data_IF_768316068002
#
_entry.id   IF_768316068002
#
_cell.length_a   1.000
_cell.length_b   1.000
_cell.length_c   1.000
_cell.angle_alpha   90.00
_cell.angle_beta   90.00
_cell.angle_gamma   90.00
#
_symmetry.space_group_name_H-M   'P 1'
#
loop_
_entity.id
_entity.type
_entity.pdbx_description
1 polymer ?
#
# COMPACT_ATOMS: atom_id res chain seq x y z
N UNK A 1 -20.74 16.02 0.52
CA UNK A 1 -20.82 16.31 -0.82
C UNK A 1 -19.27 16.43 -0.91
N UNK A 2 -18.39 15.90 -2.11
CA UNK A 2 -16.60 16.20 -2.48
C UNK A 2 -16.92 17.55 -3.56
N UNK A 3 -15.81 18.08 -3.30
CA UNK A 3 -15.76 19.45 -4.64
C UNK A 3 -14.19 19.41 -4.78
N UNK A 4 -13.92 19.45 -5.88
CA UNK A 4 -12.58 20.11 -6.58
C UNK A 4 -12.05 20.95 -5.55
N UNK A 5 -11.17 21.11 -4.47
CA UNK A 5 -10.73 21.92 -4.16
C UNK A 5 -9.05 22.93 -4.49
N UNK A 6 -8.43 21.86 -5.15
CA UNK A 6 -6.91 22.12 -5.69
C UNK A 6 -6.91 20.48 -7.10
N UNK A 7 -6.06 21.34 -8.01
CA UNK A 7 -5.49 20.57 -8.96
C UNK A 7 -4.10 21.04 -9.50
N UNK A 8 -3.14 20.10 -8.65
CA UNK A 8 -1.84 19.78 -9.30
C UNK A 8 -1.44 19.26 -10.36
N UNK A 9 -0.98 20.43 -11.32
CA UNK A 9 -0.10 19.28 -12.68
C UNK A 9 1.30 19.25 -12.34
N UNK A 10 1.85 18.06 -13.34
CA UNK A 10 3.10 17.90 -13.37
C UNK A 10 3.81 17.31 -11.90
N UNK A 11 3.03 16.38 -11.45
CA UNK A 11 3.45 15.82 -10.23
C UNK A 11 4.01 14.55 -10.03
N UNK A 12 5.30 14.06 -9.64
CA UNK A 12 5.66 13.33 -9.59
C UNK A 12 4.73 11.73 -9.31
N UNK A 13 4.62 10.80 -9.83
CA UNK A 13 4.09 9.73 -9.26
C UNK A 13 4.20 9.32 -7.64
N UNK A 14 5.34 9.66 -7.07
CA UNK A 14 5.79 9.57 -5.87
C UNK A 14 5.30 10.63 -5.40
N UNK A 15 3.90 10.71 -4.61
CA UNK A 15 4.14 11.97 -3.61
C UNK A 15 3.52 11.55 -1.99
N UNK A 16 3.58 12.37 -1.48
CA UNK A 16 3.15 12.09 -0.11
C UNK A 16 1.84 12.81 0.62
N UNK A 17 1.38 12.46 1.47
CA UNK A 17 0.32 13.16 2.23
C UNK A 17 0.13 12.93 4.04
N UNK A 18 0.62 14.15 4.30
CA UNK A 18 0.67 14.42 5.54
C UNK A 18 -0.27 15.94 6.03
N UNK A 19 -1.01 15.80 7.20
CA UNK A 19 -1.46 16.76 8.01
C UNK A 19 -1.98 17.67 7.29
N UNK A 20 -2.96 17.39 6.05
CA UNK A 20 -3.18 17.85 4.64
C UNK A 20 -2.14 18.80 4.07
N UNK A 21 -0.66 18.16 3.81
CA UNK A 21 -0.09 18.90 2.64
C UNK A 21 0.43 17.62 2.17
N UNK A 22 0.35 17.97 0.78
CA UNK A 22 1.18 17.43 0.21
C UNK A 22 2.46 17.44 -0.11
N UNK A 23 3.17 16.67 -0.43
CA UNK A 23 4.78 17.10 -0.63
C UNK A 23 5.11 15.76 -1.69
N UNK A 24 5.57 16.29 -2.64
CA UNK A 24 6.17 15.99 -3.62
C UNK A 24 7.64 16.70 -4.10
N UNK A 25 8.50 15.69 -5.13
CA UNK A 25 9.56 16.39 -5.37
C UNK A 25 9.61 17.36 -6.55
N UNK A 26 10.16 18.67 -7.60
CA UNK A 26 10.53 18.62 -8.17
C UNK A 26 11.97 19.31 -8.56
N UNK A 27 12.32 18.75 -9.58
CA UNK A 27 14.01 18.78 -10.01
C UNK A 27 14.59 18.75 -8.00
N UNK A 28 15.54 19.90 -8.01
CA UNK A 28 16.55 19.54 -6.68
C UNK A 28 15.57 19.91 -5.17
N UNK A 29 14.34 19.82 -5.22
CA UNK A 29 13.24 20.93 -4.30
C UNK A 29 12.53 20.12 -4.08
N UNK A 30 12.17 19.93 -2.34
CA UNK A 30 10.11 19.08 -1.89
C UNK A 30 10.03 20.20 -2.01
N UNK A 31 8.73 20.16 -2.44
CA UNK A 31 7.81 21.01 -2.44
C UNK A 31 6.56 20.80 -1.80
N UNK A 32 6.25 21.55 -0.73
CA UNK A 32 4.71 21.61 0.16
C UNK A 32 3.94 22.59 -0.20
N UNK A 33 2.75 21.25 -0.33
CA UNK A 33 1.49 21.91 -1.09
C UNK A 33 0.71 21.64 0.04
N UNK A 34 -0.31 23.17 0.34
CA UNK A 34 -1.11 22.60 1.12
C UNK A 34 -2.66 22.71 0.24
N UNK A 35 -3.41 21.86 0.62
CA UNK A 35 -5.15 21.85 -0.50
C UNK A 35 -5.58 23.07 -0.97
N UNK A 36 -5.40 24.48 -0.66
CA UNK A 36 -5.98 25.70 -0.51
C UNK A 36 -4.80 26.39 -2.06
N UNK A 37 -3.39 25.99 -2.11
CA UNK A 37 -2.99 25.95 -2.90
C UNK A 37 -1.60 26.88 -2.64
N UNK A 38 -1.15 26.91 -0.93
CA UNK A 38 -0.47 27.38 -0.78
C UNK A 38 1.16 26.73 -1.02
N UNK A 39 1.82 26.99 -1.47
CA UNK A 39 2.97 26.09 -1.59
C UNK A 39 4.23 27.04 -0.59
N UNK A 40 5.09 25.65 -0.13
CA UNK A 40 6.10 26.48 0.00
C UNK A 40 7.22 25.33 -0.04
N UNK A 41 8.64 25.88 -0.38
CA UNK A 41 9.59 24.99 -0.80
C UNK A 41 10.47 24.35 0.64
N UNK A 42 11.15 23.22 0.47
CA UNK A 42 11.55 23.10 1.82
C UNK A 42 12.98 22.68 0.82
N UNK A 43 13.94 23.41 0.89
CA UNK A 43 15.17 23.77 0.19
C UNK A 43 16.18 22.79 0.87
N UNK A 44 16.63 21.12 0.65
CA UNK A 44 17.58 20.20 0.91
C UNK A 44 18.70 20.97 0.15
N UNK A 45 19.63 21.10 0.62
CA UNK A 45 21.36 21.53 -0.03
C UNK A 45 21.68 19.91 -0.20
N UNK A 46 21.02 19.34 -1.33
CA UNK A 46 21.54 17.71 -2.25
C UNK A 46 21.86 18.60 -3.58
N UNK A 47 23.18 18.32 -4.21
CA UNK A 47 23.83 19.08 -5.42
C UNK A 47 23.64 17.45 -6.74
N UNK A 48 23.06 16.45 -6.00
CA UNK A 48 21.96 15.43 -6.79
C UNK A 48 20.81 14.67 -6.79
N UNK A 49 20.24 14.37 -7.95
CA UNK A 49 18.60 14.16 -8.06
C UNK A 49 18.64 13.17 -6.94
N UNK A 50 17.52 13.12 -6.51
CA UNK A 50 17.15 12.37 -5.18
C UNK A 50 16.12 11.98 -5.25
N UNK A 51 14.96 10.89 -4.63
CA UNK A 51 13.83 10.15 -4.88
C UNK A 51 13.38 10.35 -3.23
N UNK A 52 12.31 11.24 -2.72
CA UNK A 52 11.56 10.55 -1.48
C UNK A 52 11.32 9.21 -1.17
N UNK A 53 11.14 8.74 -0.30
CA UNK A 53 11.23 7.20 -0.41
C UNK A 53 10.37 6.85 0.72
N UNK A 54 10.10 7.65 1.90
CA UNK A 54 9.17 7.97 2.53
C UNK A 54 9.01 9.03 3.20
N UNK A 55 7.71 8.75 4.01
CA UNK A 55 7.59 10.32 4.85
C UNK A 55 6.52 9.64 5.62
N UNK A 56 7.53 10.32 7.69
CA UNK A 56 6.55 9.97 8.48
C UNK A 56 6.46 11.39 9.47
N UNK A 57 5.22 11.00 10.72
CA UNK A 57 4.96 11.94 11.23
C UNK A 57 6.20 13.43 12.09
N UNK A 58 7.60 13.09 11.60
CA UNK A 58 8.95 14.03 12.32
C UNK A 58 9.60 13.65 10.64
N UNK A 59 10.53 12.93 10.15
CA UNK A 59 11.18 12.55 8.91
C UNK A 59 10.51 12.65 7.55
N UNK A 60 11.73 13.21 6.80
CA UNK A 60 11.27 12.64 5.33
C UNK A 60 12.62 11.69 4.93
N UNK A 61 12.40 10.66 4.04
CA UNK A 61 13.40 9.76 3.97
C UNK A 61 14.17 9.59 2.65
N UNK A 62 15.04 10.16 2.28
CA UNK A 62 15.53 10.40 0.50
C UNK A 62 16.47 9.98 0.56
N UNK A 63 16.48 9.07 -0.48
CA UNK A 63 17.84 8.54 -1.42
C UNK A 63 18.25 9.58 -2.66
N UNK A 64 19.65 9.30 -2.70
CA UNK A 64 20.36 9.52 -3.16
C UNK A 64 21.20 8.27 -4.25
N UNK A 65 21.72 8.71 -5.51
CA UNK A 65 22.53 7.71 -6.09
C UNK A 65 23.43 6.83 -4.82
N UNK A 66 24.46 7.65 -3.60
CA UNK A 66 25.63 7.65 -3.05
C UNK A 66 24.85 7.56 -1.40
N UNK A 67 23.91 8.09 -0.98
CA UNK A 67 23.46 8.14 0.03
C UNK A 67 22.01 8.00 0.51
N UNK A 68 21.61 7.48 1.67
CA UNK A 68 20.25 7.93 2.23
C UNK A 68 20.49 9.08 3.27
N UNK A 69 19.33 9.92 2.93
CA UNK A 69 19.17 11.62 3.94
C UNK A 69 18.06 11.10 5.02
N UNK A 70 18.06 11.60 6.09
CA UNK A 70 16.87 11.52 7.39
C UNK A 70 17.10 12.86 7.35
N UNK A 71 15.92 13.95 7.23
CA UNK A 71 15.51 15.34 7.07
C UNK A 71 14.53 15.10 8.55
N UNK A 72 14.44 15.94 9.34
CA UNK A 72 13.94 16.02 10.44
C UNK A 72 13.36 17.60 9.88
N UNK A 73 12.08 17.38 9.55
CA UNK A 73 11.49 18.88 8.72
C UNK A 73 11.37 20.16 9.76
N UNK A 74 10.82 19.41 11.51
CA UNK A 74 10.53 20.41 12.63
C UNK A 74 12.04 21.11 13.02
N UNK A 75 13.11 20.61 13.51
CA UNK A 75 14.24 21.01 13.56
C UNK A 75 15.36 21.44 12.60
N UNK A 76 14.54 21.25 10.80
CA UNK A 76 15.35 21.70 9.88
C UNK A 76 16.42 20.89 9.92
N UNK A 77 17.11 19.82 10.62
CA UNK A 77 18.27 19.08 10.33
C UNK A 77 18.53 18.04 9.96
N UNK A 78 19.53 17.53 9.05
CA UNK A 78 19.56 16.15 8.48
C UNK A 78 20.22 15.29 9.36
N UNK A 79 20.36 14.16 8.72
CA UNK A 79 21.54 12.92 9.22
C UNK A 79 21.57 12.36 7.68
N UNK A 80 22.77 11.76 7.70
CA UNK A 80 23.32 11.47 6.39
C UNK A 80 24.10 9.81 6.20
N UNK A 81 23.33 9.29 5.64
CA UNK A 81 24.29 7.87 5.71
C UNK A 81 24.87 7.60 4.33
N UNK A 82 25.86 7.80 4.37
CA UNK A 82 26.74 7.44 2.87
C UNK A 82 26.83 6.06 2.68
N UNK A 83 26.17 5.54 1.92
CA UNK A 83 26.40 3.97 0.94
C UNK A 83 27.44 3.86 0.05
N UNK A 84 28.67 2.84 -0.05
CA UNK A 84 29.32 2.76 -0.97
C UNK A 84 28.42 1.60 -1.68
N UNK A 85 28.67 2.21 -3.02
CA UNK A 85 27.07 1.48 -3.87
C UNK A 85 25.91 0.74 -4.12
N UNK A 86 25.18 2.52 -3.89
CA UNK A 86 23.94 2.22 -4.28
C UNK A 86 23.32 1.38 -5.81
N UNK A 87 23.68 1.87 -6.41
CA UNK A 87 23.71 1.64 -7.81
C UNK A 87 22.75 0.11 -8.28
N UNK A 88 22.94 -0.84 -7.25
CA UNK A 88 21.92 -1.92 -7.53
C UNK A 88 21.48 -2.88 -6.28
N UNK A 89 21.06 -1.62 -5.04
CA UNK A 89 20.02 -1.74 -4.34
C UNK A 89 18.60 -0.56 -4.54
N UNK A 90 18.42 -1.57 -3.81
CA UNK A 90 16.22 -1.03 -3.62
C UNK A 90 16.59 -1.22 -2.53
N UNK A 91 15.99 0.05 -1.78
CA UNK A 91 15.22 0.29 -0.10
C UNK A 91 13.57 -0.72 -0.75
N UNK A 92 13.54 -1.23 0.60
CA UNK A 92 12.38 -2.16 0.69
C UNK A 92 11.51 -1.70 2.11
N UNK A 93 12.40 -0.94 2.64
CA UNK A 93 11.97 -0.23 3.86
C UNK A 93 13.05 0.84 4.83
N UNK A 94 12.24 1.31 5.19
CA UNK A 94 12.89 2.28 6.01
C UNK A 94 12.15 2.92 7.32
N UNK A 95 12.78 3.21 8.42
CA UNK A 95 12.21 4.07 9.46
C UNK A 95 13.25 4.51 10.16
N UNK A 96 13.47 4.87 11.62
CA UNK A 96 14.43 6.11 12.21
C UNK A 96 14.88 4.95 12.88
N UNK A 97 15.42 3.91 12.72
CA UNK A 97 16.50 3.05 13.50
C UNK A 97 17.05 2.42 12.22
N UNK A 98 16.17 1.79 11.24
CA UNK A 98 17.15 0.87 10.32
C UNK A 98 16.39 1.03 9.00
N UNK A 99 16.98 0.76 7.96
CA UNK A 99 16.59 0.23 6.62
C UNK A 99 16.24 -0.92 6.12
N UNK A 100 16.14 -1.66 5.33
CA UNK A 100 16.02 -2.98 4.43
C UNK A 100 16.50 -2.20 3.50
N UNK A 101 17.00 -2.92 2.48
CA UNK A 101 18.05 -3.33 1.47
C UNK A 101 17.51 -5.01 0.32
N UNK A 102 17.58 -4.97 -0.99
CA UNK A 102 17.67 -5.99 -1.37
C UNK A 102 18.71 -5.57 -2.41
N UNK A 103 19.77 -6.37 -2.56
CA UNK A 103 20.90 -5.88 -3.29
C UNK A 103 20.92 -7.93 -4.02
N UNK A 104 21.01 -7.24 -5.86
CA UNK A 104 21.31 -8.19 -6.49
C UNK A 104 22.77 -8.77 -6.33
N UNK A 105 23.47 -10.06 -5.90
CA UNK A 105 24.48 -10.50 -5.94
C UNK A 105 25.03 -11.22 -6.71
N UNK A 106 24.42 -11.59 -7.74
CA UNK A 106 24.74 -12.40 -9.10
C UNK A 106 24.01 -11.78 -9.85
N UNK A 107 24.09 -11.51 -11.19
CA UNK A 107 23.16 -11.31 -12.35
C UNK A 107 23.11 -12.54 -13.21
N UNK A 108 23.97 -13.30 -13.16
CA UNK A 108 24.03 -14.42 -14.21
C UNK A 108 22.76 -15.98 -13.67
N UNK A 109 22.89 -15.52 -12.31
CA UNK A 109 21.75 -16.76 -11.58
C UNK A 109 20.71 -15.69 -11.29
N UNK A 110 20.24 -14.45 -10.70
CA UNK A 110 19.49 -13.84 -10.63
C UNK A 110 19.27 -13.94 -8.63
N UNK A 111 20.16 -13.91 -8.18
CA UNK A 111 20.81 -13.96 -6.64
C UNK A 111 20.37 -12.71 -6.03
N UNK A 112 19.49 -12.77 -5.48
CA UNK A 112 19.21 -11.42 -4.43
C UNK A 112 19.76 -11.26 -2.77
N UNK A 113 19.55 -10.35 -2.73
CA UNK A 113 20.24 -10.49 -0.60
C UNK A 113 19.32 -9.31 -0.34
N UNK A 114 18.65 -9.48 0.81
CA UNK A 114 18.03 -8.66 1.77
C UNK A 114 18.68 -8.71 3.02
N UNK A 115 19.15 -6.97 3.21
CA UNK A 115 19.94 -6.74 4.49
C UNK A 115 19.29 -5.63 4.85
N UNK A 116 19.57 -6.21 6.32
CA UNK A 116 18.55 -5.06 7.30
C UNK A 116 19.75 -4.18 7.98
N UNK A 117 19.53 -2.67 8.09
CA UNK A 117 21.15 -2.00 7.63
C UNK A 117 21.00 -1.01 8.55
N UNK A 118 21.40 -0.47 9.79
CA UNK A 118 21.56 0.71 10.92
C UNK A 118 21.94 2.13 10.07
N UNK A 119 21.38 3.45 10.35
CA UNK A 119 21.62 4.24 9.88
C UNK A 119 23.33 4.91 10.32
N UNK A 120 24.55 4.00 11.10
CA UNK A 120 25.46 3.87 11.30
C UNK A 120 26.14 2.94 10.35
N UNK A 121 25.59 2.48 9.30
CA UNK A 121 26.23 1.52 8.28
C UNK A 121 26.58 0.17 8.90
N UNK A 122 25.99 -0.35 9.94
CA UNK A 122 25.79 -1.76 10.75
C UNK A 122 25.00 -2.86 9.64
N UNK A 123 25.30 -3.60 9.68
CA UNK A 123 25.07 -4.53 9.34
C UNK A 123 24.12 -5.38 10.47
N UNK A 124 23.11 -5.40 10.46
CA UNK A 124 22.17 -6.23 11.51
C UNK A 124 21.91 -7.88 11.25
N UNK A 125 21.89 -7.75 9.46
CA UNK A 125 21.48 -9.05 9.10
C UNK A 125 21.33 -9.43 7.81
N UNK A 126 21.49 -10.36 7.54
CA UNK A 126 21.67 -10.62 5.89
C UNK A 126 20.75 -11.85 5.41
N UNK A 127 19.96 -11.96 4.47
CA UNK A 127 19.78 -13.07 4.15
C UNK A 127 20.09 -13.43 3.02
N UNK A 128 19.15 -14.67 1.57
CA UNK A 128 19.22 -14.96 0.55
C UNK A 128 17.84 -14.27 0.13
N UNK A 129 17.03 -13.44 -0.84
CA UNK A 129 16.08 -12.87 -1.36
C UNK A 129 15.85 -13.02 -2.33
N UNK A 130 14.52 -13.15 -2.98
CA UNK A 130 13.75 -13.50 -4.29
C UNK A 130 13.61 -12.15 -4.34
N UNK A 131 13.73 -11.42 -5.60
CA UNK A 131 13.06 -10.19 -5.84
C UNK A 131 11.50 -9.94 -6.12
N UNK A 132 10.76 -11.40 -6.23
CA UNK A 132 9.40 -11.43 -6.12
C UNK A 132 8.96 -11.59 -4.73
N UNK A 133 9.75 -11.44 -3.86
CA UNK A 133 9.44 -11.35 -2.31
C UNK A 133 8.55 -9.80 -1.89
N UNK A 134 7.81 -9.43 -1.25
CA UNK A 134 6.94 -8.64 -0.47
C UNK A 134 6.91 -8.94 1.01
N UNK A 135 7.42 -7.89 1.76
CA UNK A 135 7.86 -7.33 3.05
C UNK A 135 6.49 -6.88 3.94
N UNK A 136 6.19 -7.63 4.93
CA UNK A 136 5.40 -7.06 5.67
C UNK A 136 5.88 -6.96 6.94
N UNK A 137 5.86 -5.77 8.18
CA UNK A 137 6.07 -5.39 9.05
C UNK A 137 5.72 -5.50 10.47
N UNK A 138 6.17 -6.54 11.22
CA UNK A 138 5.13 -6.86 12.45
C UNK A 138 5.40 -6.02 13.46
N UNK A 139 6.81 -5.69 13.48
CA UNK A 139 7.69 -4.85 14.65
C UNK A 139 9.24 -4.36 14.00
N UNK A 140 9.73 -3.95 14.71
CA UNK A 140 11.35 -3.19 14.38
C UNK A 140 12.27 -4.80 14.18
N UNK A 141 11.43 -5.99 14.91
CA UNK A 141 12.71 -6.96 15.68
C UNK A 141 12.13 -8.20 14.43
N UNK A 142 10.37 -7.91 14.10
CA UNK A 142 9.90 -9.37 13.11
C UNK A 142 9.26 -8.54 11.63
N UNK A 143 9.70 -9.90 10.92
CA UNK A 143 9.26 -9.35 9.30
C UNK A 143 8.37 -10.68 8.83
N UNK A 144 7.52 -10.60 8.46
CA UNK A 144 6.98 -11.14 7.43
C UNK A 144 7.28 -11.19 5.75
N UNK A 145 7.74 -12.21 5.36
CA UNK A 145 8.31 -12.00 3.80
C UNK A 145 7.24 -13.14 3.04
N UNK A 146 6.82 -12.78 1.87
CA UNK A 146 6.00 -14.13 1.59
C UNK A 146 6.31 -13.32 -0.11
N UNK A 147 6.69 -14.35 -1.10
CA UNK A 147 6.40 -14.81 -2.62
C UNK A 147 5.56 -15.54 -3.16
N UNK A 148 5.61 -16.00 -4.29
CA UNK A 148 4.32 -16.46 -5.30
C UNK A 148 4.15 -17.94 -3.97
N UNK A 149 4.79 -18.72 -3.61
CA UNK A 149 4.45 -19.74 -2.95
C UNK A 149 4.51 -19.91 -1.52
N UNK A 150 5.27 -19.02 -0.94
CA UNK A 150 5.26 -19.52 0.95
C UNK A 150 5.29 -18.02 1.18
N UNK A 151 5.22 -18.03 2.50
CA UNK A 151 5.57 -17.16 3.60
C UNK A 151 6.11 -17.26 4.65
N UNK A 152 6.72 -16.57 5.54
CA UNK A 152 7.61 -17.10 6.47
C UNK A 152 8.26 -15.67 7.22
N UNK A 153 8.15 -16.01 8.26
CA UNK A 153 8.28 -14.88 9.17
C UNK A 153 9.56 -14.83 10.12
N UNK A 154 10.72 -13.89 9.89
CA UNK A 154 11.78 -14.07 10.36
C UNK A 154 12.07 -12.55 11.92
N UNK A 155 13.00 -13.41 12.29
CA UNK A 155 13.10 -12.92 13.86
C UNK A 155 14.27 -11.91 13.89
N UNK A 156 14.57 -11.08 14.61
CA UNK A 156 15.73 -10.06 14.71
C UNK A 156 16.87 -10.50 14.36
N UNK A 157 17.32 -11.69 15.07
CA UNK A 157 19.09 -12.40 14.75
C UNK A 157 18.75 -13.11 13.52
N UNK A 158 17.66 -12.98 12.19
CA UNK A 158 17.76 -13.94 11.32
C UNK A 158 17.68 -15.09 11.48
N UNK A 159 17.06 -15.84 12.70
CA UNK A 159 16.39 -17.33 13.10
C UNK A 159 14.79 -17.17 12.21
N UNK A 160 14.65 -18.25 11.14
CA UNK A 160 13.29 -18.38 11.06
C UNK A 160 12.34 -18.79 12.14
N UNK A 161 11.66 -18.08 12.43
CA UNK A 161 9.98 -18.33 13.54
C UNK A 161 9.15 -19.42 13.03
N UNK A 162 8.76 -19.39 11.78
CA UNK A 162 7.86 -20.17 10.92
C UNK A 162 7.94 -19.68 9.47
N UNK A 163 7.22 -20.81 8.67
CA UNK A 163 7.29 -21.14 7.77
C UNK A 163 6.17 -21.69 7.33
N UNK A 164 4.98 -21.68 6.19
CA UNK A 164 4.25 -22.21 5.54
C UNK A 164 4.52 -22.16 3.92
N UNK A 165 3.65 -23.72 3.54
CA UNK A 165 4.00 -23.38 1.64
C UNK A 165 2.34 -22.89 1.15
N UNK A 166 2.12 -22.52 0.76
CA UNK A 166 0.50 -22.12 0.03
C UNK A 166 0.25 -23.23 0.04
N UNK A 167 0.63 -24.03 -0.89
CA UNK A 167 0.32 -25.54 -0.90
C UNK A 167 0.08 -26.55 0.28
N UNK A 168 0.68 -26.53 1.47
CA UNK A 168 0.26 -26.60 2.83
C UNK A 168 -0.90 -26.46 3.53
N UNK A 169 -1.32 -24.84 3.64
CA UNK A 169 -2.86 -23.92 3.80
C UNK A 169 -4.07 -24.44 2.64
N UNK A 170 -3.81 -24.44 1.60
CA UNK A 170 -5.17 -24.35 0.35
C UNK A 170 -4.37 -26.01 0.17
N UNK A 171 -5.33 -26.96 0.01
CA UNK A 171 -5.48 -28.14 -0.87
C UNK A 171 -5.54 -27.62 -2.50
N UNK A 172 -4.34 -27.60 -3.61
CA UNK A 172 -4.95 -27.22 -5.02
C UNK A 172 -3.89 -26.82 -6.08
N UNK A 173 -3.91 -26.89 -7.19
CA UNK A 173 -2.86 -27.22 -8.30
C UNK A 173 -2.15 -25.80 -8.70
N UNK A 174 -2.78 -24.86 -8.40
CA UNK A 174 -2.34 -23.25 -9.07
C UNK A 174 -2.59 -22.48 -7.76
N UNK A 175 -2.30 -22.46 -6.87
CA UNK A 175 -2.50 -21.71 -5.74
C UNK A 175 -1.44 -20.20 -5.68
N UNK A 176 -2.40 -18.94 -5.28
CA UNK A 176 -2.15 -17.88 -5.77
C UNK A 176 -2.33 -16.87 -4.42
N UNK A 177 -1.17 -16.05 -4.01
CA UNK A 177 -1.80 -15.04 -2.85
C UNK A 177 -2.42 -13.63 -3.76
N UNK A 178 -3.33 -13.25 -3.00
CA UNK A 178 -4.53 -12.35 -3.66
C UNK A 178 -3.92 -11.12 -2.62
N UNK A 179 -3.79 -10.07 -3.57
CA UNK A 179 -3.90 -8.67 -2.86
C UNK A 179 -2.45 -8.77 -1.46
N UNK A 180 -2.44 -8.17 -0.70
CA UNK A 180 -1.53 -7.87 0.36
C UNK A 180 -1.68 -8.39 1.65
N UNK A 181 -0.80 -8.63 2.33
CA UNK A 181 -1.17 -9.51 3.82
C UNK A 181 -1.51 -8.59 4.57
N UNK A 182 -2.46 -8.23 5.64
CA UNK A 182 -2.63 -7.72 6.70
C UNK A 182 -2.39 -8.20 7.46
N UNK A 183 -1.73 -6.93 8.55
CA UNK A 183 -1.68 -7.48 9.91
C UNK A 183 -2.63 -6.41 10.98
N UNK A 184 -3.21 -7.17 12.31
CA UNK A 184 -4.38 -6.00 12.74
C UNK A 184 -2.79 -5.80 13.78
N UNK A 185 -4.13 -4.97 15.05
CA UNK A 185 -3.40 -4.58 16.24
C UNK A 185 -3.31 -5.92 17.31
N UNK A 186 -3.63 -7.37 16.87
CA UNK A 186 -3.63 -8.04 17.82
C UNK A 186 -2.27 -9.12 17.46
N UNK A 187 -1.80 -8.38 16.22
CA UNK A 187 -0.60 -9.42 15.77
C UNK A 187 -0.70 -10.66 14.98
N UNK A 188 -2.39 -10.63 15.04
CA UNK A 188 -3.20 -11.68 13.38
C UNK A 188 -2.52 -10.98 12.21
N UNK A 189 -2.44 -12.35 11.67
CA UNK A 189 -1.88 -12.18 9.96
C UNK A 189 -3.16 -12.82 9.25
N UNK A 190 -3.43 -11.58 8.01
CA UNK A 190 -4.54 -12.29 7.46
C UNK A 190 -4.03 -12.43 6.17
N UNK A 191 -3.90 -13.73 5.65
CA UNK A 191 -3.47 -13.98 4.31
C UNK A 191 -4.84 -14.67 3.30
N UNK A 192 -5.14 -14.33 2.16
CA UNK A 192 -5.74 -14.77 1.18
C UNK A 192 -4.96 -15.86 -0.01
N UNK A 193 -5.79 -16.50 0.12
CA UNK A 193 -5.20 -17.64 -1.28
C UNK A 193 -6.16 -18.18 -2.00
N UNK A 194 -5.98 -18.25 -3.07
CA UNK A 194 -7.11 -18.39 -4.42
C UNK A 194 -6.51 -19.80 -5.69
N UNK A 195 -7.43 -20.50 -5.30
CA UNK A 195 -7.49 -21.71 -6.32
C UNK A 195 -7.92 -21.40 -7.56
N UNK A 196 -6.57 -20.95 -8.78
CA UNK A 196 -7.56 -20.51 -10.10
C UNK A 196 -8.05 -21.61 -10.88
N UNK A 197 -8.17 -23.47 -10.20
CA UNK A 197 -9.06 -24.17 -10.76
C UNK A 197 -9.95 -24.26 -10.38
N UNK A 198 -10.20 -24.65 -8.89
CA UNK A 198 -11.47 -24.69 -8.19
C UNK A 198 -11.66 -23.47 -7.03
N UNK A 199 -12.26 -22.54 -7.60
CA UNK A 199 -12.62 -21.12 -6.84
C UNK A 199 -14.01 -21.71 -5.10
N UNK A 200 -13.81 -22.60 -5.21
CA UNK A 200 -14.61 -23.03 -3.69
C UNK A 200 -13.38 -23.63 -2.55
N UNK A 201 -12.40 -23.36 -2.92
CA UNK A 201 -10.94 -23.65 -2.27
C UNK A 201 -10.81 -22.21 -1.70
N UNK A 202 -10.68 -21.27 -2.08
CA UNK A 202 -10.69 -19.89 -1.84
C UNK A 202 -11.08 -19.76 -0.20
N UNK A 203 -9.64 -19.12 0.14
CA UNK A 203 -9.87 -18.57 1.85
C UNK A 203 -8.61 -17.60 2.06
N UNK A 204 -9.22 -17.21 3.03
CA UNK A 204 -8.76 -16.05 3.80
C UNK A 204 -8.05 -16.83 5.07
N UNK A 205 -7.26 -17.13 5.47
CA UNK A 205 -6.56 -17.46 7.00
C UNK A 205 -5.77 -16.24 7.25
N UNK A 206 -6.40 -16.90 8.60
CA UNK A 206 -5.85 -15.64 9.80
C UNK A 206 -5.13 -16.87 11.01
N UNK A 207 -3.43 -16.08 10.60
CA UNK A 207 -2.55 -16.71 11.00
C UNK A 207 -2.05 -16.04 12.32
N UNK A 208 -1.24 -16.40 13.60
CA UNK A 208 -1.08 -15.85 14.51
C UNK A 208 0.67 -14.92 13.90
N UNK A 209 1.23 -14.51 13.56
CA UNK A 209 2.02 -13.74 13.03
C UNK A 209 3.43 -14.07 13.67
N UNK A 210 3.73 -14.29 15.12
CA UNK A 210 4.81 -14.48 16.02
C UNK A 210 4.73 -15.92 16.15
N UNK A 211 3.78 -16.68 15.78
CA UNK A 211 3.77 -18.80 16.16
C UNK A 211 3.64 -19.55 15.05
N UNK A 212 2.68 -18.41 13.37
CA UNK A 212 2.89 -19.27 12.62
C UNK A 212 1.31 -20.03 12.58
N UNK A 213 0.99 -19.73 14.13
CA UNK A 213 -0.40 -21.29 14.02
C UNK A 213 -1.30 -20.43 13.61
N UNK A 214 -1.92 -21.52 12.78
CA UNK A 214 -3.21 -21.05 12.17
C UNK A 214 -4.55 -20.74 13.17
N UNK A 215 -4.97 -20.04 13.28
CA UNK A 215 -6.16 -19.56 14.23
C UNK A 215 -7.86 -19.60 13.67
N UNK A 216 -7.90 -19.32 11.93
CA UNK A 216 -9.33 -19.59 11.81
C UNK A 216 -8.69 -20.05 9.98
N UNK A 217 -9.28 -19.73 9.38
CA UNK A 217 -9.74 -20.35 7.71
C UNK A 217 -11.17 -20.05 7.53
N UNK A 218 -11.73 -18.43 6.61
CA UNK A 218 -12.49 -17.73 6.26
C UNK A 218 -12.78 -18.21 4.66
N UNK A 219 -13.48 -19.80 4.50
CA UNK A 219 -13.69 -20.09 3.00
C UNK A 219 -15.18 -19.43 2.38
N UNK A 220 -14.57 -19.24 1.10
CA UNK A 220 -15.17 -18.64 0.54
C UNK A 220 -15.42 -16.63 0.62
N UNK A 221 -14.38 -16.14 1.46
CA UNK A 221 -13.53 -14.92 1.41
C UNK A 221 -12.39 -14.57 1.08
N UNK A 222 -12.46 -14.04 -0.07
CA UNK A 222 -10.88 -13.93 -0.44
C UNK A 222 -10.78 -13.14 -1.79
N UNK A 223 -9.98 -11.93 -1.76
CA UNK A 223 -10.08 -10.72 -2.55
C UNK A 223 -8.93 -9.51 -1.82
N UNK A 224 -8.48 -8.52 -2.35
CA UNK A 224 -8.16 -7.29 -1.75
C UNK A 224 -9.04 -6.97 -0.36
N UNK A 225 -8.05 -7.72 0.45
CA UNK A 225 -8.75 -6.94 1.99
C UNK A 225 -8.42 -5.38 2.33
N UNK A 226 -9.27 -5.11 2.51
CA UNK A 226 -9.09 -3.57 3.85
C UNK A 226 -8.95 -3.97 5.12
N UNK A 227 -8.65 -3.57 5.95
CA UNK A 227 -8.74 -3.79 7.49
C UNK A 227 -9.32 -2.32 8.10
N UNK A 228 -10.73 -2.41 8.72
CA UNK A 228 -11.13 -1.19 9.36
C UNK A 228 -12.24 -1.79 10.97
N UNK A 229 -11.40 -1.38 11.94
CA UNK A 229 -12.10 -1.41 13.34
C UNK A 229 -12.41 -2.94 13.33
N UNK A 230 -11.66 -3.63 13.73
CA UNK A 230 -11.69 -5.19 13.52
C UNK A 230 -12.97 -5.99 12.53
N UNK A 231 -12.71 -4.91 11.75
CA UNK A 231 -13.24 -5.70 10.12
C UNK A 231 -12.68 -6.10 8.99
N UNK A 232 -12.89 -6.54 8.16
CA UNK A 232 -12.22 -7.16 7.11
C UNK A 232 -13.22 -7.11 6.37
N UNK A 233 -12.81 -6.08 4.81
CA UNK A 233 -14.03 -5.77 3.92
C UNK A 233 -12.70 -6.74 2.79
N UNK A 234 -13.36 -6.99 1.71
CA UNK A 234 -13.15 -7.13 0.16
C UNK A 234 -14.41 -6.32 -0.63
N UNK A 235 -14.09 -5.86 -1.95
CA UNK A 235 -14.51 -5.17 -2.41
C UNK A 235 -14.25 -5.56 -4.11
N UNK A 236 -15.07 -5.76 -5.16
CA UNK A 236 -15.25 -6.09 -6.12
C UNK A 236 -16.62 -6.33 -7.44
N UNK A 237 -16.47 -6.10 -8.37
CA UNK A 237 -17.58 -5.60 -9.28
C UNK A 237 -19.16 -5.10 -8.90
N UNK A 238 -19.40 -5.42 -8.73
CA UNK A 238 -20.84 -5.01 -7.74
C UNK A 238 -21.37 -5.80 -6.39
N UNK A 239 -20.61 -6.36 -5.64
CA UNK A 239 -20.19 -6.92 -4.08
C UNK A 239 -19.06 -6.31 -3.42
N UNK A 240 -19.81 -6.14 -2.28
CA UNK A 240 -18.76 -5.95 -0.95
C UNK A 240 -19.06 -6.98 0.60
N UNK A 241 -18.24 -7.54 0.46
CA UNK A 241 -18.23 -8.73 1.82
C UNK A 241 -17.20 -8.22 2.78
N UNK A 242 -17.93 -8.74 4.07
CA UNK A 242 -17.57 -7.87 5.31
C UNK A 242 -17.37 -9.41 6.17
N UNK A 243 -16.17 -9.71 6.70
CA UNK A 243 -15.46 -10.25 8.22
C UNK A 243 -15.86 -9.52 9.29
N UNK A 244 -16.45 -10.21 9.57
CA UNK A 244 -16.26 -9.63 11.67
C UNK A 244 -15.38 -10.10 12.48
N UNK A 245 -14.49 -9.57 12.69
CA UNK A 245 -13.26 -10.29 12.91
C UNK A 245 -13.20 -11.03 14.56
N UNK A 246 -14.58 -10.61 14.96
CA UNK A 246 -15.10 -10.81 16.75
C UNK A 246 -15.88 -12.37 16.05
N UNK A 247 -16.83 -12.21 15.59
CA UNK A 247 -18.14 -12.83 15.41
C UNK A 247 -17.57 -14.38 14.68
N UNK A 248 -16.21 -14.07 13.30
CA UNK A 248 -16.04 -14.57 12.49
C UNK A 248 -17.37 -14.81 11.43
N UNK A 249 -18.07 -14.05 11.18
CA UNK A 249 -19.26 -14.13 10.64
C UNK A 249 -18.96 -12.99 8.91
N UNK A 250 -19.10 -14.21 8.01
CA UNK A 250 -19.33 -13.33 6.50
C UNK A 250 -20.87 -12.91 6.21
N UNK A 251 -20.40 -11.54 5.93
CA UNK A 251 -21.82 -11.00 5.33
C UNK A 251 -21.46 -10.51 4.12
N UNK A 252 -22.65 -10.72 2.95
CA UNK A 252 -22.37 -10.70 1.39
C UNK A 252 -23.47 -9.54 1.19
N UNK A 253 -22.76 -8.21 0.71
CA UNK A 253 -23.69 -6.98 0.06
C UNK A 253 -23.83 -7.28 -1.12
N UNK A 254 -24.49 -7.47 -2.13
CA UNK A 254 -24.84 -7.34 -3.32
C UNK A 254 -25.21 -5.97 -3.92
N UNK A 255 -25.02 -5.17 -4.51
CA UNK A 255 -25.22 -3.89 -5.41
C UNK A 255 -24.94 -3.91 -6.77
N UNK A 256 -25.56 -4.76 -7.49
CA UNK A 256 -25.83 -4.91 -8.85
C UNK A 256 -27.22 -4.03 -9.56
N UNK A 257 -27.88 -4.22 -8.64
CA UNK A 257 -29.42 -3.60 -8.83
C UNK A 257 -29.01 -1.94 -8.43
N UNK A 258 -27.72 -1.46 -8.18
CA UNK A 258 -28.08 -0.21 -7.20
C UNK A 258 -26.57 0.48 -8.80
N UNK A 259 -25.66 -0.44 -9.12
CA UNK A 259 -24.47 -0.45 -9.60
C UNK A 259 -24.29 -0.45 -11.34
N UNK A 260 -25.62 -1.34 -11.82
CA UNK A 260 -25.28 -1.62 -13.23
C UNK A 260 -26.38 -0.44 -13.87
N UNK A 261 -27.24 0.15 -13.14
CA UNK A 261 -28.31 0.89 -13.81
C UNK A 261 -27.20 2.26 -14.25
N UNK A 262 -26.22 2.44 -13.60
CA UNK A 262 -25.26 3.33 -13.80
C UNK A 262 -24.40 3.21 -14.67
N UNK A 263 -23.64 2.30 -14.82
CA UNK A 263 -22.59 1.72 -15.68
C UNK A 263 -21.69 1.76 -14.48
N UNK A 264 -21.81 1.76 -13.75
CA UNK A 264 -20.60 1.81 -12.34
C UNK A 264 -20.25 0.29 -12.05
N UNK A 265 -19.09 -0.46 -12.13
CA UNK A 265 -18.27 -1.39 -11.33
C UNK A 265 -17.08 -1.04 -10.53
N UNK A 266 -17.10 -1.66 -9.31
CA UNK A 266 -16.37 -1.09 -8.43
C UNK A 266 -14.62 -1.54 -8.72
N UNK A 267 -13.56 -0.90 -8.94
CA UNK A 267 -12.20 -1.54 -9.62
C UNK A 267 -12.02 -1.79 -7.98
N UNK A 268 -11.56 -3.37 -7.47
CA UNK A 268 -11.31 -3.61 -6.49
C UNK A 268 -9.51 -3.59 -6.23
N UNK A 269 -8.64 -2.88 -7.12
CA UNK A 269 -7.92 -2.62 -7.15
C UNK A 269 -7.53 -0.58 -6.60
N UNK A 270 -8.56 -0.21 -6.72
CA UNK A 270 -8.36 1.41 -6.72
C UNK A 270 -9.59 1.66 -5.82
N UNK A 271 -10.15 1.06 -4.67
CA UNK A 271 -10.77 1.00 -3.72
C UNK A 271 -11.02 1.51 -2.20
N UNK A 272 -11.69 2.74 -1.53
CA UNK A 272 -11.29 2.44 0.03
C UNK A 272 -12.90 2.39 0.70
N UNK A 273 -12.73 1.46 2.10
CA UNK A 273 -13.43 1.68 2.67
C UNK A 273 -13.23 2.60 3.27
N UNK A 274 -14.21 3.57 4.13
CA UNK A 274 -14.09 4.28 4.91
C UNK A 274 -15.55 4.49 5.76
N UNK A 275 -15.86 3.91 7.23
CA UNK A 275 -17.05 3.21 8.03
C UNK A 275 -18.10 2.55 7.15
N UNK A 276 -19.15 2.97 6.71
CA UNK A 276 -20.15 2.39 5.70
C UNK A 276 -19.77 3.26 4.59
N UNK A 277 -18.72 3.96 3.75
CA UNK A 277 -18.51 4.23 2.49
C UNK A 277 -17.41 3.62 2.01
N UNK A 278 -17.92 3.30 0.83
CA UNK A 278 -16.54 2.78 -0.50
C UNK A 278 -16.63 4.04 -1.08
N UNK A 279 -15.43 4.39 -1.77
CA UNK A 279 -14.78 5.27 -2.39
C UNK A 279 -14.47 3.99 -3.28
N UNK A 280 -14.73 3.81 -4.62
CA UNK A 280 -13.98 3.39 -5.99
C UNK A 280 -14.23 4.33 -7.09
N UNK A 281 -12.68 3.69 -7.55
CA UNK A 281 -12.89 4.71 -9.40
C UNK A 281 -13.82 3.31 -10.25
N UNK A 282 -14.50 3.65 -10.80
CA UNK A 282 -14.78 2.98 -11.59
C UNK A 282 -14.67 2.01 -12.47
N UNK A 283 -14.65 0.80 -13.01
CA UNK A 283 -13.96 0.31 -14.26
C UNK A 283 -12.93 -0.74 -14.26
N UNK A 284 -12.79 -1.54 -14.58
CA UNK A 284 -11.50 -2.88 -14.19
C UNK A 284 -10.12 -1.97 -15.47
N UNK A 285 -10.61 -0.96 -16.34
CA UNK A 285 -9.28 -0.59 -17.15
C UNK A 285 -9.38 0.96 -17.36
N UNK A 286 -8.45 1.73 -18.47
CA UNK A 286 -8.54 2.91 -17.95
C UNK A 286 -9.45 3.09 -17.79
N UNK A 287 -9.85 4.20 -16.38
CA UNK A 287 -10.72 5.36 -16.48
C UNK A 287 -11.08 6.26 -15.37
N UNK A 288 -12.05 7.15 -15.63
CA UNK A 288 -11.56 8.61 -15.02
C UNK A 288 -12.98 8.98 -14.44
N UNK A 289 -13.69 7.48 -13.76
CA UNK A 289 -15.29 8.24 -12.89
C UNK A 289 -14.73 7.40 -11.57
N UNK A 290 -15.18 8.41 -10.82
CA UNK A 290 -15.29 8.08 -8.92
C UNK A 290 -16.43 8.09 -8.86
N UNK A 291 -17.10 6.86 -7.83
CA UNK A 291 -18.04 7.11 -7.29
C UNK A 291 -18.06 6.87 -5.68
N UNK A 292 -18.70 7.03 -4.57
CA UNK A 292 -19.16 6.88 -3.54
C UNK A 292 -20.42 6.22 -2.99
N UNK A 293 -20.23 5.05 -2.66
CA UNK A 293 -21.62 4.05 -2.63
C UNK A 293 -21.62 3.98 -0.57
N UNK A 294 -22.62 4.44 -0.92
CA UNK A 294 -23.31 4.07 1.06
C UNK A 294 -23.83 2.75 1.05
N UNK A 295 -23.33 1.78 1.74
CA UNK A 295 -23.36 0.29 1.58
C UNK A 295 -24.59 0.09 2.80
N UNK A 296 -25.08 0.88 3.48
CA UNK A 296 -26.02 0.56 4.72
C UNK A 296 -27.25 0.96 4.10
N UNK A 297 -27.24 2.18 3.51
CA UNK A 297 -28.55 2.36 1.84
C UNK A 297 -28.42 2.12 0.75
N UNK A 298 -27.47 1.40 0.59
CA UNK A 298 -26.88 0.78 -0.77
C UNK A 298 -27.59 1.59 -2.08
N UNK A 299 -26.68 2.71 -1.81
CA UNK A 299 -27.43 4.00 -3.33
C UNK A 299 -25.43 4.98 -3.15
N UNK A 300 -25.33 4.95 -4.21
CA UNK A 300 -24.68 5.87 -4.68
C UNK A 300 -25.27 7.10 -4.00
N UNK A 301 -24.02 8.27 -3.26
CA UNK A 301 -24.08 9.39 -2.79
C UNK A 301 -23.43 10.18 -3.16
N UNK A 302 -22.66 9.82 -3.80
CA UNK A 302 -21.52 10.90 -4.78
C UNK A 302 -21.00 10.02 -5.98
N UNK A 303 -21.06 10.97 -6.96
CA UNK A 303 -19.49 10.71 -8.35
C UNK A 303 -19.47 11.80 -8.96
N UNK A 304 -18.52 11.31 -9.49
CA UNK A 304 -17.77 12.48 -10.91
C UNK A 304 -17.14 11.53 -12.06
N UNK A 305 -16.80 12.53 -13.00
CA UNK A 305 -15.87 12.03 -13.73
C UNK A 305 -14.59 13.26 -14.26
N UNK A 306 -13.59 13.03 -13.96
CA UNK A 306 -12.47 13.61 -13.98
C UNK A 306 -12.09 13.77 -15.70
N UNK A 307 -12.13 15.26 -15.59
CA UNK A 307 -11.98 15.73 -17.03
C UNK A 307 -9.98 15.76 -16.84
N UNK A 308 -9.76 14.64 -17.50
CA UNK A 308 -8.03 14.62 -17.66
C UNK A 308 -8.15 15.05 -19.72
N UNK A 309 -6.93 15.68 -19.65
CA UNK A 309 -6.65 16.38 -20.81
C UNK A 309 -5.97 15.39 -22.22
N UNK A 310 -5.41 14.56 -21.39
CA UNK A 310 -5.09 13.21 -22.40
C UNK A 310 -6.35 12.15 -22.04
N UNK A 311 -7.01 11.77 -23.62
CA UNK A 311 -8.15 10.83 -23.30
C UNK A 311 -7.38 9.11 -23.74
N UNK A 312 -6.02 9.08 -23.24
CA UNK A 312 -5.23 8.07 -23.03
C UNK A 312 -5.24 8.16 -21.08
N UNK A 313 -5.36 8.93 -20.16
CA UNK A 313 -5.19 8.98 -19.26
C UNK A 313 -6.41 8.42 -18.50
N UNK A 314 -5.84 8.13 -17.24
CA UNK A 314 -6.91 7.06 -16.16
C UNK A 314 -6.02 7.68 -15.06
N UNK A 315 -7.29 7.03 -13.83
CA UNK A 315 -6.67 7.46 -12.57
C UNK A 315 -5.54 5.96 -11.91
N UNK A 316 -4.97 6.47 -11.48
CA UNK A 316 -3.39 5.74 -10.76
C UNK A 316 -4.30 5.01 -9.40
N UNK A 317 -4.55 6.11 -8.54
CA UNK A 317 -4.33 5.76 -7.22
C UNK A 317 -5.54 6.64 -6.72
N UNK A 318 -6.16 6.57 -5.61
CA UNK A 318 -6.41 6.88 -4.43
C UNK A 318 -6.63 7.14 -3.48
N UNK A 319 -6.08 8.46 -2.42
CA UNK A 319 -6.06 8.43 -0.85
C UNK A 319 -6.92 9.29 -0.21
N UNK A 320 -7.48 8.43 0.95
CA UNK A 320 -8.37 9.61 1.51
C UNK A 320 -7.66 9.88 2.81
N UNK A 321 -7.46 10.99 3.00
CA UNK A 321 -6.64 11.56 4.46
C UNK A 321 -7.61 12.25 4.69
N UNK A 322 -8.30 12.08 6.04
CA UNK A 322 -9.17 12.81 6.55
C UNK A 322 -10.46 12.86 5.97
N UNK A 323 -10.88 14.37 6.03
CA UNK A 323 -11.69 14.83 4.93
C UNK A 323 -11.33 14.97 3.49
N UNK A 324 -10.43 14.72 3.25
CA UNK A 324 -9.78 15.24 1.79
C UNK A 324 -9.72 13.71 0.88
N UNK A 325 -9.62 13.52 -0.59
CA UNK A 325 -9.78 12.62 -1.21
C UNK A 325 -8.87 13.43 -2.44
N UNK A 326 -7.32 12.37 -2.75
CA UNK A 326 -6.50 12.40 -3.31
C UNK A 326 -6.73 11.29 -4.21
N UNK A 327 -6.74 12.26 -5.67
CA UNK A 327 -6.69 11.46 -6.79
C UNK A 327 -5.01 11.49 -7.81
N UNK A 328 -4.96 10.92 -7.82
CA UNK A 328 -3.50 11.11 -9.23
C UNK A 328 -4.18 10.06 -10.39
N UNK A 329 -3.20 11.10 -11.53
CA UNK A 329 -3.76 10.47 -12.96
C UNK A 329 -2.09 10.35 -13.00
N UNK A 330 -2.39 9.05 -14.54
CA UNK A 330 -1.17 8.61 -15.23
C UNK A 330 -1.02 9.73 -16.02
N UNK A 331 -1.52 11.08 -16.12
CA UNK A 331 -0.72 12.46 -16.73
C UNK A 331 -0.25 13.33 -15.97
N UNK A 332 0.17 12.72 -14.63
CA UNK A 332 0.99 13.30 -13.88
C UNK A 332 0.03 14.60 -12.73
N UNK A 333 -0.91 14.46 -13.16
CA UNK A 333 -2.00 15.61 -12.63
C UNK A 333 -2.52 14.77 -11.41
N UNK A 334 -2.86 15.85 -10.18
CA UNK A 334 -3.11 14.94 -8.71
C UNK A 334 -4.59 16.41 -8.70
N UNK A 335 -5.82 15.26 -8.29
CA UNK A 335 -6.42 16.14 -8.31
C UNK A 335 -7.21 15.80 -5.99
N UNK A 336 -7.41 16.96 -5.76
CA UNK A 336 -7.56 17.32 -4.41
C UNK A 336 -9.22 17.51 -3.81
N UNK A 337 -9.89 16.51 -3.40
CA UNK A 337 -11.37 16.85 -3.49
C UNK A 337 -11.38 17.29 -1.06
N UNK A 338 -11.84 18.03 -1.00
CA UNK A 338 -12.63 18.22 0.20
C UNK A 338 -14.27 17.87 0.19
N UNK A 339 -14.46 17.48 1.50
CA UNK A 339 -15.57 16.86 2.04
C UNK A 339 -16.34 18.43 1.98
N UNK A 340 -17.37 18.37 1.63
CA UNK A 340 -18.63 19.38 2.16
C UNK A 340 -18.74 19.52 3.31
N UNK A 341 -18.92 20.76 4.02
CA UNK A 341 -19.41 20.53 5.28
C UNK A 341 -20.92 20.64 5.61
#
# INVERSE_FOLDING_TARGET
MFSIVNIIKNIPFDFFVQDNFVYYQKKNVIIKCKSNNEKSTIAIDIDSPFVIEKMDSSFLYIRTWEKIIRFDYNNKSYETNSFKNFNNKQIRFINEEFFIVSEEINEEKEEWELSKITFNDDILWKIPFDNAYKLTFINNETIIISNNSFIYCIGNSNVYLWQHSFSDLLTGENIEKVGEIIVDKNIILYLCLKDNKNRENNATFAIDAMTGNILNIYKGFYGRLQLQNDVLYEAFYYHVNKLDLQLGVITKYDFEETLKPLNLIINYEKSIIDGDKLYFVSGLIATNRIAILDLTKKKIIWETILEIEDSNSFIVEMRLVEDNLYVSCSDHTLYIFEKEK
#
